data_IF_942760313165
#
_entry.id   IF_942760313165
#
_cell.length_a   1.000
_cell.length_b   1.000
_cell.length_c   1.000
_cell.angle_alpha   90.00
_cell.angle_beta   90.00
_cell.angle_gamma   90.00
#
_symmetry.space_group_name_H-M   'P 1'
#
loop_
_entity.id
_entity.type
_entity.pdbx_description
1 polymer ?
#
# COMPACT_ATOMS: atom_id res chain seq x y z
N UNK A 1 -1.80 13.08 -21.07
CA UNK A 1 -2.84 11.36 -20.99
C UNK A 1 -4.42 11.67 -21.01
N UNK A 2 -5.07 10.52 -21.54
CA UNK A 2 -6.30 11.25 -21.99
C UNK A 2 -7.00 10.92 -20.42
N UNK A 3 -8.20 12.11 -20.29
CA UNK A 3 -8.85 11.73 -19.17
C UNK A 3 -9.20 10.09 -18.56
N UNK A 4 -9.77 9.20 -19.24
CA UNK A 4 -9.66 8.04 -18.82
C UNK A 4 -8.35 7.24 -18.69
N UNK A 5 -7.61 7.38 -19.02
CA UNK A 5 -6.36 6.78 -19.01
C UNK A 5 -6.06 7.35 -17.49
N UNK A 6 -6.11 8.61 -17.00
CA UNK A 6 -5.62 8.89 -15.68
C UNK A 6 -6.51 8.71 -14.73
N UNK A 7 -7.86 8.38 -15.08
CA UNK A 7 -8.95 7.77 -13.74
C UNK A 7 -8.39 6.32 -13.75
N UNK A 8 -8.12 5.94 -14.71
CA UNK A 8 -7.70 4.22 -15.08
C UNK A 8 -6.49 3.98 -13.92
N UNK A 9 -5.29 4.84 -14.11
CA UNK A 9 -4.27 4.54 -13.68
C UNK A 9 -4.54 4.90 -11.70
N UNK A 10 -5.41 5.93 -11.23
CA UNK A 10 -5.33 6.36 -10.25
C UNK A 10 -6.47 5.39 -9.63
N UNK A 11 -7.33 4.26 -9.79
CA UNK A 11 -7.50 3.33 -9.44
C UNK A 11 -7.27 2.21 -9.26
N UNK A 12 -6.13 1.60 -10.49
CA UNK A 12 -5.22 1.02 -10.23
C UNK A 12 -4.53 0.93 -9.34
N UNK A 13 -3.69 2.34 -8.57
CA UNK A 13 -2.78 2.60 -7.39
C UNK A 13 -3.35 2.60 -6.31
N UNK A 14 -5.13 2.92 -6.46
CA UNK A 14 -5.26 3.03 -5.27
C UNK A 14 -5.64 1.37 -4.74
N UNK A 15 -6.39 0.92 -5.84
CA UNK A 15 -5.98 -0.62 -5.35
C UNK A 15 -4.86 -1.55 -5.21
N UNK A 16 -3.81 -1.17 -5.57
CA UNK A 16 -2.55 -1.52 -5.19
C UNK A 16 -1.85 -1.26 -4.11
N UNK A 17 -2.21 0.09 -3.70
CA UNK A 17 -2.13 0.43 -2.12
C UNK A 17 -2.62 0.38 -1.23
N UNK A 18 -4.11 0.34 -1.45
CA UNK A 18 -4.78 -0.65 -0.28
C UNK A 18 -4.19 -2.44 -0.49
N UNK A 19 -4.15 -3.00 -1.31
CA UNK A 19 -3.89 -4.32 -1.39
C UNK A 19 -2.56 -4.55 -0.52
N UNK A 20 -1.51 -3.66 -0.36
CA UNK A 20 -0.20 -3.97 -0.32
C UNK A 20 -0.13 -3.19 1.91
N UNK A 21 -0.91 -2.17 2.00
CA UNK A 21 -1.91 -2.24 3.79
C UNK A 21 -2.18 -2.93 4.31
N UNK A 22 -3.19 -3.47 3.54
CA UNK A 22 -3.90 -4.84 4.32
C UNK A 22 -2.97 -6.02 4.52
N UNK A 23 -1.91 -6.04 2.79
CA UNK A 23 -1.18 -7.41 3.13
C UNK A 23 -0.02 -6.99 4.29
N UNK A 24 0.24 -5.82 4.55
CA UNK A 24 1.03 -5.79 5.51
C UNK A 24 0.68 -5.62 6.61
N UNK A 25 -0.81 -5.94 7.35
CA UNK A 25 -1.80 -5.57 8.21
C UNK A 25 -1.48 -7.41 8.63
N UNK A 26 -2.12 -8.08 7.39
CA UNK A 26 -2.27 -9.10 7.62
C UNK A 26 -0.42 -9.83 7.78
N UNK A 27 0.47 -9.29 7.53
CA UNK A 27 1.40 -10.52 7.45
C UNK A 27 2.06 -10.20 9.32
N UNK A 28 1.80 -8.73 9.79
CA UNK A 28 1.92 -8.57 11.17
C UNK A 28 1.08 -9.10 11.77
N UNK A 29 0.03 -8.99 11.43
CA UNK A 29 -1.33 -10.15 12.14
C UNK A 29 -0.78 -11.51 12.28
N UNK A 30 -0.76 -12.03 11.47
CA UNK A 30 0.05 -13.42 11.37
C UNK A 30 0.94 -13.98 11.77
N UNK A 31 1.67 -12.68 12.07
CA UNK A 31 3.70 -12.84 12.70
C UNK A 31 3.67 -14.18 13.51
N UNK A 32 4.17 -14.85 14.08
CA UNK A 32 4.52 -15.77 14.90
C UNK A 32 5.20 -14.95 16.44
N UNK A 33 5.19 -15.19 17.51
CA UNK A 33 5.79 -14.17 18.48
C UNK A 33 7.39 -14.02 18.12
N UNK A 34 8.40 -14.99 17.55
CA UNK A 34 9.71 -14.47 17.53
C UNK A 34 9.79 -14.46 16.47
N UNK A 35 8.96 -13.85 15.48
CA UNK A 35 8.90 -12.96 14.48
C UNK A 35 8.80 -11.92 14.40
N UNK A 36 8.32 -11.19 16.11
CA UNK A 36 8.09 -9.69 16.05
C UNK A 36 9.73 -8.83 16.37
N UNK A 37 10.03 -9.02 15.53
CA UNK A 37 11.53 -8.05 15.81
C UNK A 37 11.34 -6.79 14.48
N UNK A 38 12.55 -5.61 15.69
CA UNK A 38 12.46 -4.67 14.52
C UNK A 38 12.66 -4.62 13.09
N UNK A 39 13.41 -5.43 12.76
CA UNK A 39 13.89 -5.61 11.45
C UNK A 39 12.56 -5.99 10.25
N UNK A 40 11.84 -7.31 10.76
CA UNK A 40 10.50 -7.61 10.16
C UNK A 40 9.02 -7.18 10.40
N UNK A 41 9.20 -6.31 11.34
CA UNK A 41 8.07 -5.41 11.89
C UNK A 41 8.30 -3.89 10.63
N UNK A 42 9.65 -3.86 10.76
CA UNK A 42 10.33 -2.59 10.07
C UNK A 42 9.65 -2.74 8.43
N UNK A 43 9.87 -3.94 7.87
CA UNK A 43 9.86 -4.10 6.59
C UNK A 43 8.38 -3.81 5.87
N UNK A 44 7.15 -4.67 7.35
CA UNK A 44 6.06 -4.48 7.10
C UNK A 44 5.34 -3.16 7.53
N UNK A 45 5.89 -2.45 8.29
CA UNK A 45 5.71 -0.99 8.16
C UNK A 45 5.96 0.04 6.95
N UNK A 46 7.16 -0.32 6.17
CA UNK A 46 7.37 -0.05 5.31
C UNK A 46 6.57 -0.06 4.29
N UNK A 47 6.24 -1.26 3.83
CA UNK A 47 4.88 -1.77 3.08
C UNK A 47 3.66 -1.09 2.95
N UNK A 48 3.41 -1.04 4.23
CA UNK A 48 2.15 -0.05 4.74
C UNK A 48 1.78 1.24 4.19
N UNK A 49 3.07 1.84 4.70
CA UNK A 49 3.46 2.93 4.17
C UNK A 49 3.60 3.68 2.63
N UNK A 50 4.27 2.73 2.00
CA UNK A 50 4.71 1.99 0.74
C UNK A 50 2.91 2.06 -0.03
N UNK A 51 2.11 1.94 0.54
CA UNK A 51 0.53 1.31 0.18
C UNK A 51 -0.24 2.58 -0.19
N UNK A 52 0.39 3.10 1.55
CA UNK A 52 -0.41 4.39 1.64
C UNK A 52 0.04 5.66 1.11
N UNK A 53 1.02 5.63 0.72
CA UNK A 53 2.16 6.66 -0.77
C UNK A 53 1.40 6.34 -1.97
N UNK A 54 1.18 5.56 -2.95
CA UNK A 54 0.39 4.94 -3.45
C UNK A 54 -0.94 5.30 -3.51
N UNK A 55 -1.55 5.14 -3.28
CA UNK A 55 -2.74 5.71 -2.42
C UNK A 55 -3.03 7.38 -2.44
N UNK A 56 -2.26 8.40 -1.87
CA UNK A 56 -2.01 9.68 -1.74
C UNK A 56 -1.67 9.96 -2.72
N UNK A 57 -0.60 9.48 -3.85
CA UNK A 57 -0.13 9.80 -5.37
C UNK A 57 -1.06 9.72 -6.41
N UNK A 58 -2.40 8.44 -6.22
CA UNK A 58 -3.17 8.50 -6.63
C UNK A 58 -4.45 9.69 -6.98
N UNK A 59 -4.58 10.39 -5.34
CA UNK A 59 -5.34 11.47 -5.50
C UNK A 59 -5.11 12.74 -6.66
N UNK A 60 -3.90 13.22 -7.13
CA UNK A 60 -3.11 13.82 -7.97
C UNK A 60 -3.66 13.36 -8.91
N UNK A 61 -4.20 12.23 -9.41
CA UNK A 61 -4.47 11.83 -10.82
C UNK A 61 -6.37 12.19 -10.90
N UNK A 62 -6.60 11.95 -10.16
CA UNK A 62 -8.13 12.56 -9.46
C UNK A 62 -8.52 13.68 -10.63
N UNK A 63 -9.74 14.31 -10.97
CA UNK A 63 -10.02 15.48 -10.92
C UNK A 63 -10.83 16.21 -10.22
#
# INVERSE_FOLDING_TARGET
>A
MGEPVRVALAVVLIVVGVVAAVYAGYLQYAALPEEHTFAKGGKRLALALGGLALIVGASELLP
#
